data_IF_658237226432
#
_entry.id   IF_658237226432
#
_cell.length_a   1.000
_cell.length_b   1.000
_cell.length_c   1.000
_cell.angle_alpha   90.00
_cell.angle_beta   90.00
_cell.angle_gamma   90.00
#
_symmetry.space_group_name_H-M   'P 1'
#
loop_
_entity.id
_entity.type
_entity.pdbx_description
1 polymer ?
#
# COMPACT_ATOMS: atom_id res chain seq x y z
N UNK A 1 -3.50 -1.02 7.20
CA UNK A 1 -3.56 -1.65 6.68
C UNK A 1 -2.44 -2.15 6.99
N UNK A 2 -1.73 -2.87 8.07
CA UNK A 2 -1.53 -4.11 8.41
C UNK A 2 -2.15 -4.94 9.62
N UNK A 3 -3.37 -4.53 10.43
CA UNK A 3 -4.25 -4.77 11.29
C UNK A 3 -5.06 -5.46 9.75
N UNK A 4 -5.90 -4.57 9.12
CA UNK A 4 -6.67 -5.31 8.23
C UNK A 4 -6.16 -6.42 7.57
N UNK A 5 -4.92 -7.03 7.11
CA UNK A 5 -3.85 -7.90 6.23
C UNK A 5 -4.46 -8.96 7.56
N UNK A 6 -3.58 -9.24 8.79
CA UNK A 6 -3.94 -9.90 9.98
C UNK A 6 -5.45 -10.18 10.02
N UNK A 7 -6.24 -9.23 10.29
CA UNK A 7 -8.00 -9.90 10.34
C UNK A 7 -8.21 -10.44 9.06
N UNK A 8 -7.99 -10.16 7.94
CA UNK A 8 -8.47 -10.95 6.99
C UNK A 8 -7.72 -12.25 6.33
N UNK A 9 -6.43 -12.57 6.88
CA UNK A 9 -6.11 -13.88 7.19
C UNK A 9 -6.79 -14.73 8.19
N UNK A 10 -6.91 -14.08 9.45
CA UNK A 10 -7.84 -14.44 10.71
C UNK A 10 -8.93 -15.55 10.05
N UNK A 11 -9.68 -14.53 9.35
CA UNK A 11 -11.07 -14.39 9.15
C UNK A 11 -11.28 -16.05 8.05
N UNK A 12 -9.99 -16.09 7.25
CA UNK A 12 -10.10 -17.37 6.32
C UNK A 12 -10.18 -18.46 6.84
N UNK A 13 -8.98 -18.45 8.50
CA UNK A 13 -8.77 -19.87 8.97
C UNK A 13 -8.13 -20.48 8.21
N UNK A 14 -8.76 -22.26 8.20
CA UNK A 14 -7.83 -23.45 7.14
C UNK A 14 -7.51 -22.53 5.38
N UNK A 15 -8.19 -21.64 5.36
CA UNK A 15 -8.46 -20.98 3.21
C UNK A 15 -7.65 -19.72 3.25
N UNK A 16 -6.55 -19.81 4.72
CA UNK A 16 -5.43 -18.03 4.41
C UNK A 16 -4.87 -18.40 3.41
N UNK A 17 -4.13 -17.18 2.49
CA UNK A 17 -3.69 -17.19 1.73
C UNK A 17 -1.96 -17.27 2.07
N UNK A 18 -1.17 -17.10 3.42
CA UNK A 18 -0.04 -17.01 3.96
C UNK A 18 0.31 -15.56 3.45
N UNK A 19 -0.12 -14.61 3.65
CA UNK A 19 0.51 -12.98 3.13
C UNK A 19 1.63 -12.73 4.61
N UNK A 20 2.12 -11.70 3.97
CA UNK A 20 3.19 -11.38 5.04
C UNK A 20 2.86 -10.46 6.25
N UNK A 21 1.95 -10.17 6.05
CA UNK A 21 1.23 -9.31 7.42
C UNK A 21 1.82 -8.36 7.17
N UNK A 22 2.15 -7.50 5.90
CA UNK A 22 3.01 -6.50 5.85
C UNK A 22 1.81 -5.72 5.11
N UNK A 23 0.88 -5.56 5.00
CA UNK A 23 -0.41 -4.80 4.55
C UNK A 23 -0.55 -4.71 3.25
N UNK A 24 0.02 -5.02 2.20
CA UNK A 24 0.34 -5.54 1.30
C UNK A 24 -1.06 -5.20 0.41
N UNK A 25 -1.95 -6.42 0.42
CA UNK A 25 -3.09 -6.72 0.01
C UNK A 25 -4.37 -5.28 -0.25
N UNK A 26 -4.16 -5.08 1.68
CA UNK A 26 -4.88 -3.47 1.88
C UNK A 26 -4.09 -2.49 1.13
N UNK A 27 -3.62 -2.72 0.92
CA UNK A 27 -2.77 -1.04 0.63
C UNK A 27 -3.13 -1.04 -1.22
N UNK A 28 -2.91 -2.15 -1.99
CA UNK A 28 -3.81 -2.13 -3.25
C UNK A 28 -5.35 -2.07 -3.89
N UNK A 29 -5.83 -2.99 -2.16
CA UNK A 29 -7.60 -2.50 -2.25
C UNK A 29 -7.53 -1.06 -2.24
N UNK A 30 -7.10 -0.52 -1.91
CA UNK A 30 -7.48 1.14 -1.11
C UNK A 30 -6.93 1.95 -2.75
N UNK A 31 -5.41 1.43 -3.16
CA UNK A 31 -5.42 1.88 -4.39
C UNK A 31 -6.64 1.65 -5.55
N UNK A 32 -7.17 0.52 -5.26
CA UNK A 32 -7.79 0.09 -6.62
C UNK A 32 -9.05 0.96 -6.51
N UNK A 33 -9.70 1.01 -5.15
CA UNK A 33 -10.77 1.28 -4.88
C UNK A 33 -10.46 3.46 -5.14
N UNK A 34 -9.45 3.67 -5.10
CA UNK A 34 -9.36 5.34 -5.26
C UNK A 34 -9.11 6.05 -4.26
N UNK A 35 -9.28 5.32 -2.55
CA UNK A 35 -8.99 5.93 -1.69
C UNK A 35 -7.83 5.76 -0.78
N UNK A 36 -6.90 5.42 -1.21
CA UNK A 36 -5.43 5.69 -0.90
C UNK A 36 -5.20 6.64 -0.90
N UNK A 37 -4.24 6.80 0.29
CA UNK A 37 -3.00 7.84 0.50
C UNK A 37 -1.55 7.34 -0.63
N UNK A 38 -1.43 8.29 -1.07
CA UNK A 38 0.34 8.42 -1.85
C UNK A 38 0.89 9.44 -0.79
N UNK A 39 1.88 9.07 -1.82
CA UNK A 39 3.53 10.13 -0.96
C UNK A 39 3.22 11.62 -0.95
N UNK A 40 2.66 11.77 -1.89
CA UNK A 40 2.14 13.53 -2.10
C UNK A 40 1.42 14.11 -1.19
N UNK A 41 0.29 13.27 -0.69
CA UNK A 41 -0.69 13.28 0.14
C UNK A 41 0.04 13.37 1.28
N UNK A 42 0.78 12.34 2.03
CA UNK A 42 1.67 12.21 3.09
C UNK A 42 2.45 13.48 3.60
N UNK A 43 3.13 14.16 1.96
CA UNK A 43 3.96 15.54 2.49
C UNK A 43 3.03 16.86 3.38
N UNK A 44 1.80 16.71 2.93
CA UNK A 44 0.59 17.60 2.66
C UNK A 44 0.14 17.51 3.81
N UNK A 45 0.36 18.66 4.74
CA UNK A 45 -0.15 18.40 6.35
C UNK A 45 -1.74 18.03 6.13
N UNK A 46 -2.59 19.09 5.74
CA UNK A 46 -3.66 19.33 5.61
C UNK A 46 -4.68 17.99 4.59
N UNK A 47 -3.71 17.79 3.66
CA UNK A 47 -4.27 17.17 2.71
C UNK A 47 -4.21 15.01 3.68
N UNK A 48 -3.12 15.38 4.15
CA UNK A 48 -2.91 14.42 5.25
C UNK A 48 -3.88 13.91 6.24
N UNK A 49 -4.26 14.63 6.68
CA UNK A 49 -4.95 14.92 7.65
C UNK A 49 -6.36 14.72 7.21
N UNK A 50 -7.42 15.79 6.57
CA UNK A 50 -8.66 14.95 6.07
C UNK A 50 -8.82 13.76 5.27
N UNK A 51 -7.50 13.00 4.77
CA UNK A 51 -7.49 11.72 3.67
C UNK A 51 -7.80 10.96 5.26
N UNK A 52 -6.42 10.48 5.76
CA UNK A 52 -6.69 9.37 7.13
C UNK A 52 -8.02 10.10 7.82
N UNK A 53 -8.45 11.25 8.17
CA UNK A 53 -10.06 11.16 8.90
C UNK A 53 -10.87 10.17 8.31
N UNK A 54 -10.88 10.36 6.89
CA UNK A 54 -12.02 9.92 6.22
C UNK A 54 -11.84 8.19 5.75
N UNK A 55 -10.98 8.15 5.89
CA UNK A 55 -10.30 6.29 5.46
C UNK A 55 -10.26 5.44 7.02
N UNK A 56 -10.06 6.44 7.75
CA UNK A 56 -10.11 5.81 9.50
C UNK A 56 -11.57 5.52 9.58
N UNK A 57 -12.75 6.53 9.09
CA UNK A 57 -13.64 6.00 9.47
C UNK A 57 -14.22 4.81 8.67
N UNK A 58 -13.91 4.48 8.05
CA UNK A 58 -14.30 3.42 7.02
C UNK A 58 -13.63 1.87 7.70
N UNK A 59 -12.74 2.23 7.79
CA UNK A 59 -11.91 1.27 7.92
C UNK A 59 -12.07 0.50 9.74
N UNK A 60 -12.32 1.63 10.49
CA UNK A 60 -12.90 1.16 11.89
C UNK A 60 -14.13 0.96 12.11
N UNK A 61 -14.86 1.20 11.12
CA UNK A 61 -16.24 0.62 10.91
C UNK A 61 -15.99 -0.90 10.66
N UNK A 62 -15.05 -1.09 9.50
CA UNK A 62 -14.67 -2.31 8.82
C UNK A 62 -14.35 -2.92 10.21
N UNK A 63 -13.47 -2.96 11.18
CA UNK A 63 -12.88 -3.34 12.18
C UNK A 63 -13.90 -3.88 13.26
N UNK A 64 -14.66 -3.03 13.82
CA UNK A 64 -15.44 -3.41 14.88
C UNK A 64 -16.55 -3.96 14.33
N UNK A 65 -17.33 -3.79 13.14
CA UNK A 65 -18.71 -4.12 13.02
C UNK A 65 -18.91 -5.69 12.17
N UNK A 66 -16.90 -5.94 11.34
CA UNK A 66 -17.04 -7.10 10.87
C UNK A 66 -15.98 -8.34 11.26
N UNK A 67 -15.06 -7.73 12.15
CA UNK A 67 -14.22 -8.53 12.71
C UNK A 67 -14.00 -8.59 14.34
N UNK A 68 -14.99 -7.93 15.41
CA UNK A 68 -14.56 -7.53 16.22
C UNK A 68 -13.82 -7.06 16.70
N UNK A 69 -13.09 -6.56 16.37
CA UNK A 69 -11.75 -5.78 16.69
C UNK A 69 -11.76 -4.34 17.36
N UNK A 70 -10.67 -4.16 17.72
CA UNK A 70 -10.59 -2.60 18.23
C UNK A 70 -10.46 -1.77 17.16
N UNK A 71 -10.90 -0.62 17.29
CA UNK A 71 -10.55 0.59 15.70
C UNK A 71 -9.24 0.98 16.12
N UNK A 72 -8.57 1.83 15.47
CA UNK A 72 -7.53 2.38 15.31
C UNK A 72 -7.90 4.12 16.08
N UNK A 73 -7.26 5.21 16.51
CA UNK A 73 -7.25 6.44 16.76
C UNK A 73 -6.61 7.35 15.88
N UNK A 74 -7.30 8.51 15.39
CA UNK A 74 -6.36 9.28 14.16
C UNK A 74 -5.10 9.65 14.67
N UNK A 75 -4.46 9.77 16.24
CA UNK A 75 -3.49 10.14 16.81
C UNK A 75 -2.50 9.22 16.74
N UNK A 76 -2.92 7.53 16.94
CA UNK A 76 -1.90 6.76 16.89
C UNK A 76 -0.94 6.52 15.36
N UNK A 77 -1.58 7.51 14.47
CA UNK A 77 -1.04 7.29 13.01
C UNK A 77 -0.31 8.77 12.35
N UNK A 78 -1.51 9.68 12.44
CA UNK A 78 -1.32 10.99 11.87
C UNK A 78 0.25 11.81 12.71
N UNK A 79 0.52 12.01 13.93
CA UNK A 79 2.01 12.79 13.81
C UNK A 79 3.30 11.50 13.23
N UNK A 80 2.87 10.40 13.89
CA UNK A 80 4.40 9.70 13.64
C UNK A 80 4.36 9.70 11.84
N UNK A 81 3.47 9.20 11.33
CA UNK A 81 3.51 9.50 9.78
C UNK A 81 3.95 10.38 8.97
N UNK A 82 3.34 11.53 9.61
CA UNK A 82 3.51 12.64 8.80
C UNK A 82 4.56 13.27 9.10
N UNK A 83 5.61 13.03 10.22
CA UNK A 83 7.07 13.47 10.31
C UNK A 83 7.48 11.89 9.83
N UNK A 84 7.58 11.25 9.27
CA UNK A 84 8.24 9.65 8.65
C UNK A 84 8.26 10.55 7.00
N UNK A 85 6.81 11.22 6.68
CA UNK A 85 6.90 11.69 5.74
C UNK A 85 7.82 13.32 4.98
N UNK A 86 8.26 13.81 6.11
CA UNK A 86 8.85 15.12 5.96
C UNK A 86 10.43 14.41 6.29
N UNK A 87 10.67 13.43 6.76
CA UNK A 87 12.09 12.71 6.62
C UNK A 87 11.95 12.37 5.46
N UNK A 88 11.32 11.90 4.61
CA UNK A 88 11.31 11.07 3.34
C UNK A 88 11.42 12.25 2.05
N UNK A 89 10.78 13.09 2.43
CA UNK A 89 10.42 14.47 1.47
C UNK A 89 11.47 14.79 0.34
N UNK A 90 12.59 14.95 0.91
CA UNK A 90 14.03 15.28 0.16
C UNK A 90 13.94 13.97 -1.18
N UNK A 91 13.76 12.73 -1.00
CA UNK A 91 13.78 12.03 -1.93
C UNK A 91 12.18 12.12 -2.85
N UNK A 92 10.89 12.33 -2.52
CA UNK A 92 10.76 12.62 -3.23
C UNK A 92 10.44 13.75 -4.71
N UNK A 93 9.97 13.02 -5.70
CA UNK A 93 9.92 13.55 -6.87
C UNK A 93 8.96 12.84 -8.41
N UNK A 94 9.17 13.44 -9.11
CA UNK A 94 8.68 12.70 -10.37
C UNK A 94 10.06 11.64 -10.99
N UNK A 95 9.46 10.62 -10.43
CA UNK A 95 10.63 9.31 -11.10
C UNK A 95 9.97 8.99 -12.38
N UNK A 96 9.12 9.06 -12.98
CA UNK A 96 8.94 9.53 -14.33
C UNK A 96 9.50 9.95 -15.12
N UNK A 97 9.70 11.16 -14.89
CA UNK A 97 11.02 12.16 -15.81
C UNK A 97 12.34 11.74 -15.47
N UNK A 98 12.31 11.22 -13.87
CA UNK A 98 14.05 10.94 -14.21
C UNK A 98 14.68 9.06 -14.95
N UNK A 99 13.64 8.53 -14.76
CA UNK A 99 13.41 7.44 -16.01
C UNK A 99 13.61 7.77 -17.21
N UNK A 100 12.89 8.53 -18.05
CA UNK A 100 13.09 8.88 -19.31
C UNK A 100 14.07 9.63 -20.17
N UNK A 101 14.43 10.61 -19.13
CA UNK A 101 15.19 11.38 -19.22
C UNK A 101 16.73 10.65 -19.13
N UNK A 102 16.82 10.07 -18.28
CA UNK A 102 18.14 8.87 -18.37
C UNK A 102 17.81 7.93 -19.89
N UNK A 103 16.83 7.11 -19.88
CA UNK A 103 16.82 6.57 -20.94
C UNK A 103 17.04 7.28 -22.54
N UNK A 104 16.70 8.27 -22.51
CA UNK A 104 16.85 9.00 -24.09
C UNK A 104 18.07 9.42 -24.15
N UNK A 105 18.49 10.27 -22.76
CA UNK A 105 20.46 10.33 -22.52
C UNK A 105 21.25 9.26 -22.87
N UNK A 106 20.59 8.07 -22.83
CA UNK A 106 21.21 6.65 -23.34
C UNK A 106 22.05 6.00 -22.29
N UNK A 107 21.70 6.06 -21.40
CA UNK A 107 21.81 5.56 -19.43
C UNK A 107 21.27 4.37 -19.82
N UNK A 108 22.44 3.42 -18.91
CA UNK A 108 21.72 2.09 -18.61
C UNK A 108 20.86 2.42 -17.34
N UNK A 109 19.97 1.65 -17.41
CA UNK A 109 19.07 1.41 -17.08
C UNK A 109 18.16 -0.16 -16.25
N UNK A 110 18.35 -0.22 -14.95
CA UNK A 110 18.17 -1.30 -14.27
C UNK A 110 16.93 -1.64 -13.86
N UNK A 111 16.07 -2.17 -13.94
CA UNK A 111 14.53 -2.18 -13.15
C UNK A 111 14.78 -3.84 -12.08
N UNK A 112 14.98 -3.50 -11.00
CA UNK A 112 14.81 -4.45 -10.12
C UNK A 112 12.98 -5.11 -9.92
N UNK A 113 13.20 -6.67 -10.08
CA UNK A 113 11.86 -6.85 -10.17
C UNK A 113 11.70 -7.54 -8.31
N UNK A 114 10.17 -7.57 -8.30
CA UNK A 114 9.88 -8.34 -6.88
C UNK A 114 8.49 -8.61 -7.24
N UNK A 115 7.85 -9.44 -7.16
CA UNK A 115 8.46 -10.93 -6.76
C UNK A 115 9.11 -11.71 -7.72
N UNK A 116 8.41 -13.27 -8.00
CA UNK A 116 8.35 -14.01 -9.03
C UNK A 116 6.77 -14.19 -9.94
N UNK A 117 6.99 -14.65 -10.86
CA UNK A 117 6.11 -14.78 -11.91
C UNK A 117 4.78 -15.73 -11.45
N UNK A 118 5.24 -16.78 -10.83
CA UNK A 118 3.73 -17.52 -10.38
C UNK A 118 3.03 -16.56 -8.84
N UNK A 119 3.74 -15.67 -8.50
CA UNK A 119 3.20 -14.88 -7.69
C UNK A 119 2.48 -13.68 -8.28
N UNK A 120 2.25 -13.58 -9.36
CA UNK A 120 1.49 -12.56 -10.19
C UNK A 120 0.08 -12.26 -9.82
N UNK A 121 -0.02 -11.21 -9.71
CA UNK A 121 -1.80 -11.49 -9.53
C UNK A 121 -2.95 -11.52 -10.92
N UNK A 122 -2.48 -11.63 -11.89
CA UNK A 122 -3.03 -12.06 -12.93
C UNK A 122 -2.52 -13.64 -13.80
N UNK A 123 -1.25 -13.50 -13.56
CA UNK A 123 -0.64 -14.72 -14.26
C UNK A 123 -0.13 -15.89 -13.15
N UNK A 124 0.02 -15.60 -11.97
CA UNK A 124 0.13 -16.70 -10.82
C UNK A 124 -0.74 -17.37 -10.27
N UNK A 125 -0.70 -18.49 -9.23
CA UNK A 125 -1.44 -19.48 -9.05
C UNK A 125 -2.65 -18.95 -8.13
N UNK A 126 -3.66 -18.03 -8.25
CA UNK A 126 -4.57 -17.19 -7.88
C UNK A 126 -5.23 -18.47 -6.83
N UNK A 127 -5.76 -18.31 -5.94
CA UNK A 127 -5.38 -16.94 -4.98
C UNK A 127 -3.98 -16.52 -4.43
N UNK A 128 -3.40 -17.42 -4.71
CA UNK A 128 -1.86 -17.57 -3.89
C UNK A 128 -1.05 -16.82 -4.31
N UNK A 129 -1.24 -15.33 -4.24
CA UNK A 129 -0.43 -14.80 -5.18
C UNK A 129 0.02 -13.35 -4.35
N UNK A 130 0.72 -12.48 -4.49
CA UNK A 130 0.38 -10.90 -3.98
C UNK A 130 -0.44 -10.39 -4.84
N UNK A 131 -0.65 -8.98 -4.66
CA UNK A 131 -1.35 -8.14 -5.09
C UNK A 131 -1.07 -7.33 -5.94
N UNK A 132 0.60 -7.07 -6.83
CA UNK A 132 1.04 -6.51 -7.75
C UNK A 132 1.08 -7.72 -8.82
N UNK A 133 1.84 -6.49 -10.15
CA UNK A 133 2.25 -7.66 -11.28
C UNK A 133 3.97 -8.22 -10.97
N UNK A 134 4.65 -9.13 -11.05
CA UNK A 134 6.09 -9.20 -10.84
C UNK A 134 6.83 -9.57 -12.25
N UNK A 135 5.74 -9.37 -13.49
CA UNK A 135 6.07 -9.52 -14.54
C UNK A 135 6.76 -8.48 -15.32
N UNK A 136 7.85 -8.77 -16.32
CA UNK A 136 8.32 -7.47 -16.54
C UNK A 136 7.46 -6.52 -17.27
N UNK A 137 6.27 -6.51 -17.52
CA UNK A 137 4.98 -5.58 -17.97
C UNK A 137 4.48 -4.66 -16.46
N UNK A 138 5.16 -5.42 -15.67
CA UNK A 138 4.45 -4.31 -14.21
C UNK A 138 5.24 -2.67 -13.91
#
# INVERSE_FOLDING_TARGET
HIKLDQLQEDAKGENKIGTTIKGIGPAYMDKAARVGIRIADLLDKEIFAERLQINLEEKNRQFVKMFDSEAIEFDDIFEEYYEYGQQIKQYVTDTSVILNDALDAGKRVLFEGAQGVMLDIDQGTYPFVTSSNPVAGG
#
